data_IF_892996556583
#
_entry.id   IF_892996556583
#
_cell.length_a   1.000
_cell.length_b   1.000
_cell.length_c   1.000
_cell.angle_alpha   90.00
_cell.angle_beta   90.00
_cell.angle_gamma   90.00
#
_symmetry.space_group_name_H-M   'P 1'
#
loop_
_entity.id
_entity.type
_entity.pdbx_description
1 polymer ?
#
# COMPACT_ATOMS: atom_id res chain seq x y z
N UNK A 1 -14.10 14.70 -12.75
CA UNK A 1 -14.54 14.81 -11.26
C UNK A 1 -15.65 13.51 -10.93
N UNK A 2 -15.60 12.64 -10.45
CA UNK A 2 -17.06 11.48 -10.70
C UNK A 2 -17.95 12.18 -9.50
N UNK A 3 -18.53 11.17 -8.82
CA UNK A 3 -19.77 12.05 -8.23
C UNK A 3 -19.12 11.36 -6.86
N UNK A 4 -18.01 10.55 -6.23
CA UNK A 4 -17.59 9.84 -5.07
C UNK A 4 -16.68 11.19 -5.09
N UNK A 5 -15.60 11.54 -6.04
CA UNK A 5 -15.10 12.66 -5.63
C UNK A 5 -15.77 13.66 -5.52
N UNK A 6 -16.76 14.15 -6.19
CA UNK A 6 -17.45 15.53 -5.88
C UNK A 6 -17.83 15.24 -3.98
N UNK A 7 -18.86 14.34 -3.90
CA UNK A 7 -19.02 14.29 -2.31
C UNK A 7 -17.36 14.67 -1.63
N UNK A 8 -16.59 14.03 -2.10
CA UNK A 8 -15.04 14.28 -0.89
C UNK A 8 -14.97 15.59 -1.21
N UNK A 9 -15.10 16.39 -2.08
CA UNK A 9 -14.54 17.85 -2.52
C UNK A 9 -15.42 18.39 -1.36
N UNK A 10 -16.90 18.36 -1.00
CA UNK A 10 -17.93 19.05 -0.93
C UNK A 10 -17.89 18.79 0.85
N UNK A 11 -17.38 17.77 1.13
CA UNK A 11 -17.49 17.24 2.69
C UNK A 11 -16.44 17.68 3.48
N UNK A 12 -15.44 18.08 2.34
CA UNK A 12 -13.85 18.15 2.63
C UNK A 12 -14.15 19.98 3.08
N UNK A 13 -14.32 20.20 1.96
CA UNK A 13 -14.68 22.23 2.09
C UNK A 13 -15.36 22.49 2.93
N UNK A 14 -16.68 21.99 3.13
CA UNK A 14 -17.24 22.41 4.66
C UNK A 14 -16.80 22.15 5.54
N UNK A 15 -16.06 21.05 6.09
CA UNK A 15 -15.36 21.25 7.49
C UNK A 15 -14.32 21.79 7.70
N UNK A 16 -13.39 22.42 6.36
CA UNK A 16 -12.41 23.46 6.50
C UNK A 16 -13.64 24.51 6.89
N UNK A 17 -14.66 25.10 6.09
CA UNK A 17 -15.49 25.79 6.80
C UNK A 17 -15.52 25.89 8.05
N UNK A 18 -16.61 25.01 8.74
CA UNK A 18 -16.79 25.11 9.73
C UNK A 18 -15.33 25.55 10.80
N UNK A 19 -14.58 24.88 10.95
CA UNK A 19 -13.14 24.75 11.37
C UNK A 19 -12.71 26.36 11.09
N UNK A 20 -12.80 27.17 10.30
CA UNK A 20 -11.78 27.85 9.83
C UNK A 20 -12.24 29.05 9.73
N UNK A 21 -13.75 28.80 9.08
CA UNK A 21 -14.36 30.51 8.57
C UNK A 21 -14.08 30.59 7.19
N UNK A 22 -13.24 29.79 6.70
CA UNK A 22 -12.74 29.67 5.34
C UNK A 22 -13.55 29.19 4.17
N UNK A 23 -13.44 29.93 2.71
CA UNK A 23 -14.68 29.81 2.11
C UNK A 23 -13.80 29.03 1.01
N UNK A 24 -14.74 27.96 0.41
CA UNK A 24 -14.07 27.26 -0.81
C UNK A 24 -15.03 27.10 -1.92
N UNK A 25 -14.69 27.71 -3.11
CA UNK A 25 -15.79 27.86 -4.47
C UNK A 25 -15.01 26.79 -5.34
N UNK A 26 -16.05 25.79 -5.65
CA UNK A 26 -15.45 25.29 -7.22
C UNK A 26 -15.81 26.06 -8.31
N UNK A 27 -14.40 26.32 -8.87
CA UNK A 27 -14.21 27.03 -10.21
C UNK A 27 -14.36 25.78 -11.25
N UNK A 28 -14.14 24.38 -11.48
CA UNK A 28 -14.13 23.82 -12.50
C UNK A 28 -15.69 23.68 -13.48
N UNK A 29 -16.56 24.15 -13.28
CA UNK A 29 -17.65 24.73 -14.46
C UNK A 29 -16.82 25.37 -15.36
N UNK A 30 -16.04 26.53 -15.40
CA UNK A 30 -15.53 27.23 -16.29
C UNK A 30 -14.22 27.12 -17.03
N UNK A 31 -13.44 26.02 -17.40
CA UNK A 31 -12.55 25.51 -18.76
C UNK A 31 -12.68 24.45 -19.06
N UNK A 32 -12.94 24.29 -20.53
CA UNK A 32 -12.71 23.41 -21.13
C UNK A 32 -11.11 24.02 -21.58
N UNK A 33 -10.02 23.56 -20.58
CA UNK A 33 -8.85 23.30 -21.05
C UNK A 33 -8.36 22.23 -21.95
N UNK A 34 -7.64 22.11 -22.59
CA UNK A 34 -7.17 20.82 -23.72
C UNK A 34 -5.94 20.28 -22.78
N UNK A 35 -6.04 20.21 -21.33
CA UNK A 35 -4.98 19.38 -20.68
C UNK A 35 -5.32 18.36 -19.99
N UNK A 36 -5.08 17.06 -20.23
CA UNK A 36 -6.15 16.00 -20.34
C UNK A 36 -6.20 15.36 -18.74
N UNK A 37 -5.36 15.79 -17.72
CA UNK A 37 -4.96 14.64 -16.13
C UNK A 37 -5.14 15.84 -15.18
N UNK A 38 -6.18 16.22 -14.69
CA UNK A 38 -6.95 17.39 -13.28
C UNK A 38 -8.43 16.96 -13.28
N UNK A 39 -8.37 17.35 -11.88
CA UNK A 39 -9.75 16.94 -11.18
C UNK A 39 -10.80 17.83 -10.80
N UNK A 40 -10.11 19.04 -10.94
CA UNK A 40 -10.79 20.29 -10.91
C UNK A 40 -9.84 21.27 -10.29
N UNK A 41 -10.65 23.03 -10.26
CA UNK A 41 -9.77 23.95 -9.58
C UNK A 41 -10.62 24.56 -8.68
N UNK A 42 -10.25 25.42 -7.39
CA UNK A 42 -11.00 25.66 -6.62
C UNK A 42 -10.53 27.01 -6.06
N UNK A 43 -11.19 27.69 -5.45
CA UNK A 43 -10.45 29.15 -5.21
C UNK A 43 -10.61 28.97 -3.37
N UNK A 44 -9.81 29.17 -2.82
CA UNK A 44 -9.95 29.25 -0.67
C UNK A 44 -9.44 30.59 -0.89
N UNK A 45 -11.12 31.47 -0.29
CA UNK A 45 -10.69 32.54 0.38
C UNK A 45 -10.52 32.35 1.65
N UNK A 46 -9.36 33.06 2.76
CA UNK A 46 -9.15 33.10 4.08
C UNK A 46 -8.66 34.34 4.40
N UNK A 47 -9.51 35.08 5.37
CA UNK A 47 -8.57 36.58 5.87
C UNK A 47 -8.62 37.61 4.57
N UNK A 48 -9.79 37.58 4.20
CA UNK A 48 -9.61 38.67 3.10
C UNK A 48 -9.03 38.16 1.57
N UNK A 49 -7.48 37.24 1.72
CA UNK A 49 -6.92 36.74 0.64
C UNK A 49 -7.53 35.25 0.00
N UNK A 50 -7.53 35.84 -1.38
CA UNK A 50 -8.78 34.67 -2.33
C UNK A 50 -6.86 33.63 -3.34
N UNK A 51 -6.64 32.48 -2.78
CA UNK A 51 -5.84 32.20 -3.74
C UNK A 51 -6.54 30.16 -4.25
N UNK A 52 -6.30 30.11 -5.64
CA UNK A 52 -6.50 29.27 -6.83
C UNK A 52 -5.68 28.63 -6.25
N UNK A 53 -6.33 27.07 -6.27
CA UNK A 53 -5.71 25.62 -6.24
C UNK A 53 -6.51 24.92 -7.45
N UNK A 54 -5.33 23.71 -8.17
CA UNK A 54 -5.67 23.14 -8.86
C UNK A 54 -5.73 21.58 -7.85
N UNK A 55 -6.61 20.92 -7.66
CA UNK A 55 -7.07 19.80 -7.27
C UNK A 55 -7.11 18.66 -7.67
N UNK A 56 -6.44 18.08 -6.54
CA UNK A 56 -6.32 16.15 -7.22
C UNK A 56 -6.92 15.34 -5.69
N UNK A 57 -7.99 14.88 -6.59
CA UNK A 57 -9.07 14.14 -4.95
C UNK A 57 -8.78 12.61 -5.40
N UNK A 58 -8.27 12.48 -3.86
CA UNK A 58 -8.00 10.61 -3.74
C UNK A 58 -8.95 10.44 -2.50
N UNK A 59 -9.77 9.20 -2.78
CA UNK A 59 -10.11 8.36 -1.83
C UNK A 59 -9.01 7.68 -0.50
N UNK A 60 -7.91 7.86 -0.87
CA UNK A 60 -6.75 7.53 0.32
C UNK A 60 -5.17 7.57 0.07
N UNK A 61 -4.47 8.36 0.41
CA UNK A 61 -2.92 8.65 0.10
C UNK A 61 -2.32 7.83 1.35
N UNK A 62 -1.83 6.63 1.27
CA UNK A 62 -0.95 5.18 1.54
C UNK A 62 0.19 5.61 0.65
N UNK A 63 1.19 5.13 1.70
CA UNK A 63 2.62 5.15 1.52
C UNK A 63 2.98 4.76 0.22
N UNK A 64 1.98 4.15 -0.91
CA UNK A 64 2.25 3.87 -1.80
C UNK A 64 1.98 5.00 -3.42
N UNK A 65 0.69 5.57 -2.85
CA UNK A 65 0.16 6.29 -3.13
C UNK A 65 0.62 8.23 -2.96
N UNK A 66 1.25 8.55 -3.01
CA UNK A 66 1.85 9.86 -3.14
C UNK A 66 2.15 9.32 -4.84
N UNK A 67 1.49 10.69 -5.84
CA UNK A 67 1.51 10.32 -7.43
C UNK A 67 2.58 11.20 -7.73
N UNK A 68 3.40 11.02 -7.36
CA UNK A 68 5.16 11.37 -7.90
C UNK A 68 5.47 11.02 -9.00
N UNK A 69 4.74 10.38 -9.89
CA UNK A 69 5.00 9.56 -10.83
C UNK A 69 4.86 9.94 -12.30
N UNK A 70 3.54 9.96 -12.06
CA UNK A 70 2.94 10.52 -13.43
C UNK A 70 2.56 11.77 -13.98
N UNK A 71 2.77 12.66 -12.60
CA UNK A 71 2.62 14.73 -13.20
C UNK A 71 4.25 15.25 -12.62
N UNK A 72 5.02 15.35 -13.27
CA UNK A 72 6.64 15.47 -12.92
C UNK A 72 6.01 17.38 -12.45
N UNK A 73 5.41 17.83 -12.76
CA UNK A 73 5.22 19.15 -12.76
C UNK A 73 3.96 19.45 -11.96
N UNK A 74 2.96 18.51 -10.88
CA UNK A 74 1.86 18.83 -10.09
C UNK A 74 2.55 19.09 -8.79
N UNK A 75 3.56 18.06 -7.98
CA UNK A 75 4.12 18.70 -6.82
C UNK A 75 5.23 19.92 -6.22
N UNK A 76 5.77 20.36 -7.68
CA UNK A 76 6.66 21.35 -7.32
C UNK A 76 5.63 22.51 -7.49
N UNK A 77 4.71 23.01 -7.55
CA UNK A 77 4.11 23.94 -7.56
C UNK A 77 3.57 24.40 -6.31
N UNK A 78 3.57 25.27 -5.92
CA UNK A 78 2.90 25.73 -4.24
C UNK A 78 0.91 26.28 -4.78
N UNK A 79 0.78 25.98 -6.12
CA UNK A 79 -0.89 26.74 -6.35
C UNK A 79 -1.61 24.98 -6.56
N UNK A 80 -1.50 23.87 -5.87
CA UNK A 80 -1.93 22.41 -5.99
C UNK A 80 -2.33 22.30 -4.19
N UNK A 81 -3.35 21.17 -4.48
CA UNK A 81 -4.40 20.80 -2.79
C UNK A 81 -4.45 19.84 -2.99
N UNK A 82 -4.24 18.87 -2.67
CA UNK A 82 -4.45 17.44 -2.39
C UNK A 82 -5.65 17.44 -1.44
N UNK A 83 -6.90 16.91 -1.95
CA UNK A 83 -8.13 16.00 -1.25
C UNK A 83 -7.95 14.67 -0.83
N UNK A 84 -8.17 14.43 0.58
CA UNK A 84 -8.23 12.96 0.74
C UNK A 84 -9.13 12.76 1.64
N UNK A 85 -9.72 11.05 1.71
CA UNK A 85 -10.49 10.83 2.96
C UNK A 85 -9.55 11.01 3.98
N UNK A 86 -8.36 10.15 3.79
CA UNK A 86 -7.06 9.84 4.78
C UNK A 86 -5.97 10.14 4.82
N UNK A 87 -5.00 10.17 5.10
CA UNK A 87 -3.27 10.70 5.15
C UNK A 87 -2.93 10.08 6.49
N UNK A 88 -2.16 9.01 6.11
CA UNK A 88 -1.53 8.53 7.39
C UNK A 88 -0.26 9.55 8.53
N UNK A 89 -0.50 9.72 9.35
CA UNK A 89 0.79 10.33 10.09
C UNK A 89 2.00 10.80 9.62
N UNK A 90 2.83 9.41 9.21
CA UNK A 90 4.05 9.59 8.40
C UNK A 90 3.84 10.24 6.81
N UNK A 91 2.81 10.56 6.27
CA UNK A 91 2.61 11.00 4.93
C UNK A 91 2.18 11.95 5.41
N UNK A 92 1.68 12.81 6.23
CA UNK A 92 1.25 13.86 6.65
C UNK A 92 2.45 14.65 6.75
N UNK A 93 3.61 14.29 7.15
CA UNK A 93 5.23 15.06 7.76
C UNK A 93 5.42 14.64 6.46
N UNK A 94 5.38 13.72 5.19
CA UNK A 94 5.93 14.18 4.26
C UNK A 94 5.81 14.67 3.75
N UNK A 95 4.37 15.28 2.92
CA UNK A 95 3.55 16.35 2.44
C UNK A 95 3.57 17.29 2.96
N UNK A 96 4.19 17.84 4.26
CA UNK A 96 4.89 19.16 4.98
C UNK A 96 6.28 19.20 4.80
N UNK A 97 6.58 18.69 4.93
CA UNK A 97 8.20 18.30 4.53
C UNK A 97 8.55 19.11 3.15
N UNK A 98 7.71 18.23 2.33
CA UNK A 98 7.66 18.80 0.79
C UNK A 98 6.77 19.76 0.47
N UNK A 99 6.00 20.83 1.26
CA UNK A 99 5.42 21.45 1.12
C UNK A 99 4.53 21.74 0.31
N UNK A 100 3.83 20.41 0.22
CA UNK A 100 2.13 19.91 -0.61
C UNK A 100 1.81 20.37 0.04
N UNK A 101 0.25 21.32 -0.22
CA UNK A 101 -0.72 21.28 0.42
C UNK A 101 -1.81 20.47 0.53
N UNK A 102 -2.64 20.22 1.39
CA UNK A 102 -3.20 18.86 1.78
C UNK A 102 -4.34 19.16 2.36
N UNK A 103 -5.87 18.51 2.47
CA UNK A 103 -6.84 18.64 3.22
C UNK A 103 -7.44 17.52 3.22
N UNK A 104 -7.86 16.67 4.58
CA UNK A 104 -8.31 15.64 5.07
C UNK A 104 -10.33 15.88 5.26
N UNK A 105 -10.77 14.89 4.91
CA UNK A 105 -12.43 15.03 5.10
C UNK A 105 -12.47 15.29 7.00
N UNK A 106 -11.17 14.90 7.51
CA UNK A 106 -11.78 15.58 9.14
C UNK A 106 -11.16 16.85 9.36
N UNK A 107 -11.25 17.47 8.37
CA UNK A 107 -10.36 18.83 8.35
C UNK A 107 -9.02 19.13 8.76
N UNK A 108 -8.05 18.25 8.99
CA UNK A 108 -6.80 18.32 9.14
C UNK A 108 -6.53 18.85 7.86
N UNK A 109 -5.37 19.46 7.91
CA UNK A 109 -4.78 20.52 6.60
C UNK A 109 -3.39 20.95 7.24
N UNK A 110 -2.75 20.94 5.69
CA UNK A 110 -1.98 21.75 5.71
C UNK A 110 -1.60 22.61 4.27
N UNK A 111 -1.75 24.00 4.50
CA UNK A 111 -2.05 25.43 3.41
C UNK A 111 -1.12 25.62 3.56
N UNK A 112 -0.54 26.23 2.85
CA UNK A 112 0.99 27.15 2.81
C UNK A 112 1.06 27.76 1.64
N UNK A 113 0.83 29.19 1.59
CA UNK A 113 0.69 30.24 -0.01
C UNK A 113 1.67 31.41 0.32
N UNK A 114 1.42 31.71 -0.52
CA UNK A 114 2.08 33.42 0.00
C UNK A 114 1.15 34.14 0.89
N UNK A 115 0.17 34.05 0.87
CA UNK A 115 -0.57 34.81 1.66
C UNK A 115 -1.58 33.86 2.49
N UNK A 116 -1.33 32.60 2.68
CA UNK A 116 -2.86 31.62 3.54
C UNK A 116 -1.56 30.86 4.25
N UNK A 117 -1.61 30.84 5.37
CA UNK A 117 -1.18 29.58 6.16
C UNK A 117 -2.07 28.93 6.77
N UNK A 118 -2.26 27.33 6.92
CA UNK A 118 -3.58 26.92 7.80
C UNK A 118 -3.48 25.48 7.97
N UNK A 119 -2.97 25.25 9.58
CA UNK A 119 -2.34 24.03 9.74
C UNK A 119 -3.53 23.11 10.70
N UNK A 120 -3.85 22.29 10.14
CA UNK A 120 -4.78 21.69 11.63
C UNK A 120 -4.90 20.30 11.45
N UNK A 121 -4.22 19.56 13.01
CA UNK A 121 -3.79 18.38 12.95
C UNK A 121 -4.00 17.78 14.10
N UNK A 122 -5.14 18.26 14.86
CA UNK A 122 -5.71 17.96 15.80
C UNK A 122 -7.11 17.50 16.06
N UNK A 123 -7.29 17.56 14.97
CA UNK A 123 -9.02 16.66 14.40
C UNK A 123 -8.79 15.19 14.44
N UNK A 124 -9.65 14.60 15.49
CA UNK A 124 -9.81 13.55 15.41
C UNK A 124 -10.00 12.78 13.99
N UNK A 125 -9.39 12.15 13.27
CA UNK A 125 -10.06 11.21 12.42
C UNK A 125 -10.76 10.38 13.00
N UNK A 126 -11.94 10.45 13.61
CA UNK A 126 -13.07 9.51 13.31
C UNK A 126 -12.78 8.50 12.04
N UNK A 127 -12.33 7.94 11.88
CA UNK A 127 -12.57 6.36 11.10
C UNK A 127 -13.66 6.99 10.19
N UNK A 128 -14.09 8.07 9.49
CA UNK A 128 -15.04 8.35 8.58
C UNK A 128 -15.29 6.69 7.83
N UNK A 129 -16.21 5.77 8.61
CA UNK A 129 -16.07 5.13 8.69
C UNK A 129 -15.23 4.49 7.02
N UNK A 130 -14.18 3.78 6.24
CA UNK A 130 -14.01 2.89 5.82
C UNK A 130 -14.95 1.94 5.74
N UNK A 131 -15.83 1.89 4.98
CA UNK A 131 -17.32 1.32 4.80
C UNK A 131 -16.29 -0.50 5.52
N UNK A 132 -16.90 -1.06 6.26
CA UNK A 132 -16.25 -2.24 7.29
C UNK A 132 -15.48 -2.61 6.17
N UNK A 133 -14.26 -2.59 5.86
CA UNK A 133 -13.56 -3.36 4.68
C UNK A 133 -14.15 -4.96 5.20
N UNK A 134 -14.76 -5.62 4.14
CA UNK A 134 -14.99 -6.77 4.53
C UNK A 134 -14.16 -7.99 4.92
N UNK A 135 -14.78 -8.74 5.00
CA UNK A 135 -13.69 -9.91 5.79
C UNK A 135 -12.90 -10.33 4.83
N UNK A 136 -13.23 -10.13 3.42
CA UNK A 136 -11.77 -10.29 2.69
C UNK A 136 -10.45 -9.18 2.69
N UNK A 137 -10.52 -8.48 3.60
CA UNK A 137 -9.81 -7.28 3.81
C UNK A 137 -8.93 -7.59 5.16
N UNK A 138 -9.52 -8.22 6.04
CA UNK A 138 -8.87 -8.67 7.60
C UNK A 138 -8.18 -9.66 6.84
N UNK A 139 -7.20 -9.72 8.31
CA UNK A 139 -6.01 -10.93 8.65
C UNK A 139 -6.42 -12.21 7.58
N UNK A 140 -7.62 -12.78 7.91
CA UNK A 140 -7.97 -14.28 6.91
C UNK A 140 -7.81 -14.11 6.08
N UNK A 141 -8.54 -12.90 5.20
CA UNK A 141 -8.75 -12.54 4.02
C UNK A 141 -7.78 -12.58 3.01
N UNK A 142 -6.86 -11.68 3.69
CA UNK A 142 -5.42 -11.48 3.13
C UNK A 142 -4.60 -12.39 2.91
N UNK A 143 -4.96 -13.53 3.78
CA UNK A 143 -4.00 -14.50 3.92
C UNK A 143 -5.11 -15.83 2.71
N UNK A 144 -6.62 -15.67 2.68
CA UNK A 144 -6.57 -16.32 1.59
C UNK A 144 -6.86 -15.91 0.70
N UNK A 145 -6.64 -14.45 -0.01
CA UNK A 145 -6.14 -13.81 -1.17
C UNK A 145 -4.49 -14.08 -1.97
N UNK A 146 -3.67 -14.07 -0.65
CA UNK A 146 -2.14 -14.50 -0.52
C UNK A 146 -2.49 -16.25 -1.46
N UNK A 147 -3.08 -16.57 -1.11
CA UNK A 147 -3.17 -18.20 -1.50
C UNK A 147 -4.07 -18.43 -2.85
N UNK A 148 -4.92 -18.34 -2.92
CA UNK A 148 -5.41 -17.53 -4.63
C UNK A 148 -4.69 -17.11 -5.89
N UNK A 149 -3.97 -15.99 -5.10
CA UNK A 149 -3.44 -15.44 -6.06
C UNK A 149 -2.13 -15.95 -6.45
N UNK A 150 -1.39 -16.40 -5.48
CA UNK A 150 -0.72 -17.68 -6.09
C UNK A 150 -0.51 -19.15 -6.83
N UNK A 151 -1.90 -19.49 -6.58
CA UNK A 151 -2.45 -20.78 -7.04
C UNK A 151 -3.99 -20.57 -7.42
N UNK A 152 -4.41 -19.95 -8.59
CA UNK A 152 -5.50 -19.90 -9.25
C UNK A 152 -6.72 -20.92 -9.10
N UNK A 153 -5.83 -22.01 -9.02
CA UNK A 153 -6.43 -23.76 -9.38
C UNK A 153 -7.35 -23.83 -7.76
N UNK A 154 -6.99 -23.19 -6.52
CA UNK A 154 -7.60 -22.56 -5.19
C UNK A 154 -9.22 -22.65 -5.46
N UNK A 155 -9.57 -21.94 -6.43
CA UNK A 155 -11.03 -21.80 -6.85
C UNK A 155 -11.49 -23.00 -7.46
N UNK A 156 -10.76 -23.66 -7.93
CA UNK A 156 -11.71 -25.28 -7.72
C UNK A 156 -11.44 -26.32 -7.18
N UNK A 157 -10.81 -26.02 -5.66
CA UNK A 157 -10.71 -27.17 -4.67
C UNK A 157 -11.95 -27.01 -3.86
N UNK A 158 -11.56 -28.14 -2.85
CA UNK A 158 -12.65 -28.27 -2.07
C UNK A 158 -12.22 -26.98 -0.83
N UNK A 159 -13.46 -26.58 -0.08
CA UNK A 159 -12.85 -25.48 1.01
C UNK A 159 -12.12 -25.90 2.13
N UNK A 160 -11.96 -27.46 2.29
CA UNK A 160 -10.46 -27.73 3.18
C UNK A 160 -9.29 -27.75 2.74
N UNK A 161 -9.48 -27.93 1.45
CA UNK A 161 -7.97 -27.45 1.15
C UNK A 161 -7.53 -26.10 0.58
N UNK A 162 -8.44 -25.06 0.02
CA UNK A 162 -8.24 -23.96 0.89
C UNK A 162 -7.78 -23.35 1.89
N UNK A 163 -8.80 -23.86 2.97
CA UNK A 163 -8.61 -23.90 4.08
C UNK A 163 -7.08 -23.58 4.68
N UNK A 164 -6.37 -24.89 4.84
CA UNK A 164 -5.50 -25.45 4.64
C UNK A 164 -3.59 -24.48 4.22
N UNK A 165 -4.37 -24.39 2.87
CA UNK A 165 -3.20 -23.66 1.53
C UNK A 165 -2.83 -21.94 2.36
N UNK A 166 -4.34 -21.60 2.36
CA UNK A 166 -4.21 -20.30 3.05
C UNK A 166 -4.06 -20.04 4.65
N UNK A 167 -3.62 -21.31 5.31
CA UNK A 167 -3.63 -21.24 6.85
C UNK A 167 -4.69 -20.22 7.60
N UNK A 168 -5.98 -21.12 7.37
CA UNK A 168 -7.11 -20.14 7.98
C UNK A 168 -7.68 -20.86 8.52
N UNK A 169 -8.82 -20.84 9.16
CA UNK A 169 -10.47 -21.77 9.95
C UNK A 169 -10.97 -21.97 8.70
N UNK A 170 -11.31 -23.18 8.46
CA UNK A 170 -12.38 -23.91 7.79
C UNK A 170 -13.72 -23.12 7.32
N UNK A 171 -14.45 -22.19 8.69
CA UNK A 171 -15.55 -21.76 8.53
C UNK A 171 -16.03 -20.29 7.46
N UNK A 172 -14.16 -19.56 7.59
CA UNK A 172 -14.39 -18.69 6.61
C UNK A 172 -14.45 -18.59 5.51
N UNK A 173 -13.99 -19.90 4.64
CA UNK A 173 -13.75 -19.73 3.62
C UNK A 173 -14.65 -19.81 2.64
N UNK A 174 -16.31 -20.09 3.21
CA UNK A 174 -17.23 -19.99 2.07
C UNK A 174 -17.63 -18.09 2.11
N UNK A 175 -17.72 -17.77 3.23
CA UNK A 175 -17.57 -16.25 3.58
C UNK A 175 -16.53 -15.38 2.93
N UNK A 176 -16.00 -15.85 2.54
CA UNK A 176 -14.46 -15.17 1.54
C UNK A 176 -15.07 -15.35 0.00
N UNK A 177 -14.80 -16.64 -0.20
CA UNK A 177 -15.62 -17.06 -1.89
C UNK A 177 -16.84 -16.62 -2.08
N UNK A 178 -17.70 -16.05 -1.15
CA UNK A 178 -19.16 -15.24 -1.23
C UNK A 178 -18.57 -13.74 -1.79
N UNK A 179 -17.76 -13.09 -0.52
CA UNK A 179 -17.30 -11.96 -0.81
C UNK A 179 -16.47 -11.38 -1.77
N UNK A 180 -15.73 -12.22 -1.89
CA UNK A 180 -14.50 -11.58 -3.44
C UNK A 180 -15.34 -12.32 -4.50
N UNK A 181 -16.17 -12.86 -4.51
CA UNK A 181 -17.67 -12.96 -6.31
C UNK A 181 -18.41 -12.09 -6.14
N UNK A 182 -19.24 -11.60 -4.93
CA UNK A 182 -19.22 -9.94 -5.06
C UNK A 182 -19.14 -8.56 -5.24
N UNK A 183 -17.78 -8.97 -4.74
CA UNK A 183 -16.97 -7.98 -5.16
C UNK A 183 -16.32 -7.94 -6.44
N UNK A 184 -16.58 -8.24 -6.85
CA UNK A 184 -16.34 -9.01 -8.74
C UNK A 184 -15.67 -8.82 -9.42
N UNK A 185 -14.52 -9.97 -8.73
CA UNK A 185 -13.18 -9.97 -9.41
C UNK A 185 -13.11 -11.64 -9.79
N UNK A 186 -14.29 -12.51 -9.33
CA UNK A 186 -14.46 -13.82 -9.87
C UNK A 186 -15.72 -13.61 -11.75
N UNK A 187 -15.22 -14.25 -12.99
CA UNK A 187 -15.71 -14.36 -13.43
C UNK A 187 -15.64 -15.70 -14.06
N UNK A 188 -17.02 -16.44 -14.27
CA UNK A 188 -17.56 -17.48 -15.00
C UNK A 188 -17.20 -17.73 -16.71
N UNK A 189 -15.98 -18.31 -17.04
CA UNK A 189 -15.79 -18.82 -18.49
C UNK A 189 -16.67 -19.96 -18.59
N UNK A 190 -15.86 -20.05 -19.98
CA UNK A 190 -16.38 -21.74 -20.11
C UNK A 190 -16.51 -23.00 -19.59
N UNK A 191 -17.51 -23.60 -19.59
CA UNK A 191 -17.77 -25.02 -18.83
C UNK A 191 -18.11 -24.53 -17.34
N UNK A 192 -18.40 -23.82 -17.06
CA UNK A 192 -18.41 -23.41 -15.61
C UNK A 192 -17.39 -23.29 -15.02
N UNK A 193 -16.20 -22.88 -15.42
CA UNK A 193 -14.93 -22.51 -14.84
C UNK A 193 -15.09 -20.71 -13.91
N UNK A 194 -14.59 -20.81 -13.09
CA UNK A 194 -14.25 -19.36 -11.93
C UNK A 194 -12.56 -18.98 -12.30
N UNK A 195 -12.85 -18.23 -12.88
CA UNK A 195 -11.28 -17.48 -12.57
C UNK A 195 -11.50 -16.01 -12.10
N UNK A 196 -9.77 -15.34 -11.81
CA UNK A 196 -10.28 -13.99 -11.50
C UNK A 196 -9.84 -12.97 -12.79
N UNK A 197 -10.73 -12.24 -13.04
CA UNK A 197 -10.29 -11.47 -14.24
C UNK A 197 -10.12 -10.44 -13.69
N UNK A 198 -10.44 -9.15 -12.82
CA UNK A 198 -9.55 -8.21 -12.02
C UNK A 198 -8.03 -8.56 -11.18
N UNK A 199 -7.29 -9.25 -12.02
CA UNK A 199 -6.15 -9.47 -11.45
C UNK A 199 -5.31 -8.62 -10.91
N UNK A 200 -4.49 -7.64 -11.61
CA UNK A 200 -3.53 -6.26 -11.59
C UNK A 200 -4.49 -5.46 -10.38
N UNK A 201 -5.36 -5.43 -10.33
CA UNK A 201 -6.44 -4.15 -9.50
C UNK A 201 -5.93 -4.93 -8.01
N UNK A 202 -6.54 -6.46 -8.18
CA UNK A 202 -6.69 -7.41 -6.94
C UNK A 202 -5.00 -7.69 -6.40
N UNK A 203 -4.20 -7.29 -6.96
CA UNK A 203 -2.68 -7.66 -6.47
C UNK A 203 -2.83 -6.09 -5.63
N UNK A 204 -2.53 -5.31 -6.81
CA UNK A 204 -2.23 -3.72 -5.91
C UNK A 204 -3.18 -3.37 -4.48
N UNK A 205 -4.50 -4.07 -4.44
CA UNK A 205 -4.88 -3.94 -3.57
C UNK A 205 -4.86 -4.54 -2.29
N UNK A 206 -4.49 -6.18 -2.97
CA UNK A 206 -3.68 -7.02 -1.97
C UNK A 206 -2.72 -6.20 -1.33
N UNK A 207 -1.92 -5.49 -1.73
CA UNK A 207 -0.65 -5.47 -1.33
C UNK A 207 -0.58 -4.21 -0.63
N UNK A 208 -1.60 -3.33 -0.61
CA UNK A 208 -1.74 -2.63 0.55
C UNK A 208 -2.68 -2.97 1.74
N UNK A 209 -3.64 -3.78 1.19
CA UNK A 209 -4.33 -4.57 2.45
C UNK A 209 -3.11 -5.25 3.32
N UNK A 210 -2.29 -6.57 2.97
CA UNK A 210 -1.24 -6.64 3.39
C UNK A 210 -0.39 -6.23 4.34
N UNK A 211 0.38 -4.65 3.48
CA UNK A 211 1.08 -3.88 4.63
C UNK A 211 0.33 -3.29 5.88
N UNK A 212 -0.50 -2.40 5.41
CA UNK A 212 -1.64 -2.04 6.43
C UNK A 212 -2.21 -2.99 7.47
N UNK A 213 -2.63 -4.22 7.33
CA UNK A 213 -3.06 -5.53 8.32
C UNK A 213 -2.60 -6.53 8.68
N UNK A 214 -1.58 -7.37 7.87
CA UNK A 214 -1.34 -8.28 8.06
C UNK A 214 0.28 -8.07 8.49
N UNK A 215 1.24 -7.43 7.65
CA UNK A 215 2.58 -7.36 7.58
C UNK A 215 2.72 -6.66 9.35
N UNK A 216 2.37 -5.45 10.14
CA UNK A 216 2.67 -5.23 11.22
C UNK A 216 2.18 -6.80 12.60
N UNK A 217 1.59 -7.13 12.29
CA UNK A 217 1.23 -8.36 12.89
C UNK A 217 1.85 -9.59 12.91
N UNK A 218 2.24 -9.62 11.61
CA UNK A 218 3.91 -10.55 11.37
C UNK A 218 5.14 -10.34 11.73
N UNK A 219 5.15 -9.01 12.07
CA UNK A 219 6.87 -8.70 11.94
C UNK A 219 6.95 -8.67 13.58
N UNK A 220 8.32 -9.73 13.69
CA UNK A 220 9.03 -10.29 14.73
C UNK A 220 9.90 -9.24 15.20
N UNK A 221 10.69 -8.10 14.63
CA UNK A 221 11.49 -7.18 15.34
C UNK A 221 12.78 -7.08 14.04
N UNK A 222 13.40 -5.85 14.78
CA UNK A 222 14.32 -5.24 14.09
C UNK A 222 15.54 -5.89 14.89
N UNK A 223 16.92 -6.46 13.26
CA UNK A 223 17.80 -6.86 13.99
C UNK A 223 19.38 -6.20 13.22
N UNK A 224 20.19 -7.18 13.49
CA UNK A 224 21.68 -6.67 12.89
C UNK A 224 22.37 -8.10 13.02
N UNK A 225 23.40 -7.86 11.93
CA UNK A 225 24.06 -9.26 11.60
C UNK A 225 25.62 -8.90 12.79
N UNK A 226 25.59 -9.58 14.09
CA UNK A 226 27.08 -9.65 13.99
C UNK A 226 28.28 -9.78 13.43
N UNK A 227 28.06 -10.57 12.98
CA UNK A 227 28.93 -10.59 11.26
C UNK A 227 28.89 -9.83 10.33
N UNK A 228 29.35 -8.39 10.13
CA UNK A 228 29.12 -7.41 9.51
C UNK A 228 29.79 -7.46 7.61
N UNK A 229 30.40 -8.54 7.50
CA UNK A 229 30.93 -9.12 6.17
C UNK A 229 30.07 -9.39 5.57
N UNK A 230 28.30 -10.06 6.25
CA UNK A 230 27.00 -10.66 5.69
C UNK A 230 26.50 -9.41 4.83
N UNK A 231 26.93 -8.33 5.22
CA UNK A 231 25.60 -7.41 4.43
C UNK A 231 26.38 -7.26 2.93
N UNK A 232 27.58 -7.54 2.71
CA UNK A 232 27.96 -7.57 1.48
C UNK A 232 28.21 -9.05 0.89
N UNK A 233 28.25 -10.22 1.56
CA UNK A 233 27.88 -11.73 0.97
C UNK A 233 26.74 -11.98 1.06
N UNK A 234 25.80 -11.54 1.77
CA UNK A 234 24.12 -12.19 1.75
C UNK A 234 23.90 -13.10 0.26
N UNK A 235 24.25 -12.59 -0.64
CA UNK A 235 24.15 -14.03 -1.70
C UNK A 235 24.60 -15.05 -2.10
N UNK A 236 25.45 -15.27 -0.82
CA UNK A 236 26.38 -16.41 -1.16
C UNK A 236 25.10 -17.04 0.13
N UNK A 237 24.61 -17.09 0.62
CA UNK A 237 23.80 -17.51 1.57
C UNK A 237 22.88 -18.78 1.29
N UNK A 238 22.91 -19.81 1.23
CA UNK A 238 21.78 -20.66 0.62
C UNK A 238 21.03 -21.26 2.30
N UNK A 239 19.33 -20.21 2.04
CA UNK A 239 18.98 -20.37 3.43
C UNK A 239 17.99 -21.12 3.01
N UNK A 240 18.39 -22.28 4.24
CA UNK A 240 17.24 -23.74 4.32
C UNK A 240 16.08 -23.41 5.44
N UNK A 241 16.08 -21.95 6.17
CA UNK A 241 14.85 -21.83 7.59
C UNK A 241 14.46 -20.93 7.30
N UNK A 242 14.36 -19.76 6.39
CA UNK A 242 13.77 -18.59 5.75
C UNK A 242 14.18 -18.72 4.61
N UNK A 243 13.47 -17.50 4.32
CA UNK A 243 12.97 -16.72 2.89
C UNK A 243 13.35 -15.60 2.69
N UNK A 244 14.15 -15.11 1.71
CA UNK A 244 14.64 -13.79 1.34
C UNK A 244 13.64 -13.12 1.07
N UNK A 245 12.95 -11.83 1.99
CA UNK A 245 11.80 -11.45 1.42
C UNK A 245 12.14 -9.50 1.33
N UNK A 246 11.27 -8.85 0.78
CA UNK A 246 11.89 -7.16 0.00
C UNK A 246 12.20 -6.77 -0.80
N UNK A 247 13.32 -6.02 0.09
CA UNK A 247 14.49 -5.56 -1.10
C UNK A 247 15.69 -6.93 -1.53
N UNK A 248 16.15 -7.87 -0.87
CA UNK A 248 16.50 -8.90 -1.00
C UNK A 248 16.24 -9.90 -2.20
N UNK A 249 14.58 -10.20 -1.75
CA UNK A 249 14.19 -10.76 -3.19
C UNK A 249 13.65 -9.95 -4.56
N UNK A 250 13.60 -8.66 -4.23
CA UNK A 250 14.14 -8.04 -5.38
C UNK A 250 15.32 -8.25 -6.13
N UNK A 251 15.96 -7.86 -5.44
CA UNK A 251 17.43 -8.20 -6.06
C UNK A 251 17.95 -9.48 -6.73
N UNK A 252 17.18 -10.20 -5.99
CA UNK A 252 17.76 -11.47 -6.45
C UNK A 252 16.44 -11.84 -7.93
N UNK A 253 15.49 -11.81 -7.87
CA UNK A 253 14.41 -11.93 -8.99
C UNK A 253 14.56 -10.93 -9.84
N UNK A 254 15.05 -10.01 -10.13
CA UNK A 254 15.23 -8.49 -10.93
C UNK A 254 16.67 -8.34 -11.24
N UNK A 255 17.54 -8.87 -10.56
CA UNK A 255 18.92 -8.14 -11.05
C UNK A 255 19.70 -6.68 -10.69
N UNK A 256 18.28 -5.96 -10.22
CA UNK A 256 18.09 -4.12 -10.75
C UNK A 256 18.84 -3.54 -9.05
N UNK A 257 18.63 -4.11 -7.70
CA UNK A 257 18.25 -3.89 -6.12
C UNK A 257 19.75 -3.87 -5.90
N UNK A 258 20.38 -3.23 -5.46
CA UNK A 258 21.66 -3.65 -4.36
C UNK A 258 20.70 -3.62 -3.08
N UNK A 259 20.64 -4.21 -2.15
CA UNK A 259 19.80 -4.25 -0.38
C UNK A 259 20.77 -3.51 -0.01
N UNK A 260 19.77 -2.86 1.05
CA UNK A 260 20.35 -2.20 2.71
C UNK A 260 19.27 -2.44 3.46
N UNK A 261 17.98 -2.68 3.44
CA UNK A 261 17.35 -3.47 4.55
C UNK A 261 17.48 -5.46 3.74
N UNK A 262 17.48 -6.09 5.14
CA UNK A 262 17.38 -7.20 4.48
C UNK A 262 16.02 -7.79 5.87
N UNK A 263 15.17 -8.13 4.17
CA UNK A 263 13.98 -8.75 4.79
C UNK A 263 13.88 -10.28 5.15
N UNK A 264 13.73 -10.89 6.03
CA UNK A 264 13.73 -12.39 6.00
C UNK A 264 12.30 -12.48 6.79
N UNK A 265 11.65 -13.62 5.79
CA UNK A 265 10.47 -14.49 6.25
C UNK A 265 10.81 -15.89 6.61
N UNK A 266 10.40 -16.46 8.22
CA UNK A 266 10.72 -18.07 8.36
C UNK A 266 9.26 -18.39 9.66
N UNK A 267 9.46 -19.45 9.65
CA UNK A 267 8.15 -19.85 10.69
C UNK A 267 8.99 -20.31 11.79
N UNK A 268 10.19 -20.90 12.04
CA UNK A 268 10.72 -20.68 13.14
C UNK A 268 12.12 -19.49 13.51
N UNK A 269 11.76 -18.17 13.55
CA UNK A 269 13.04 -17.76 13.75
C UNK A 269 14.35 -18.02 14.34
N UNK A 270 13.40 -18.11 16.03
CA UNK A 270 14.10 -17.81 16.92
C UNK A 270 15.14 -18.93 17.38
N UNK A 271 15.03 -20.01 16.79
CA UNK A 271 15.55 -21.26 16.90
C UNK A 271 16.81 -21.54 15.55
N UNK A 272 16.34 -21.19 14.59
CA UNK A 272 16.91 -21.46 13.52
C UNK A 272 17.53 -20.28 12.90
N UNK A 273 16.75 -19.72 12.91
CA UNK A 273 17.11 -18.20 11.97
C UNK A 273 18.46 -17.19 12.49
N UNK A 274 18.15 -17.23 13.64
CA UNK A 274 18.80 -16.23 14.97
C UNK A 274 20.39 -17.80 15.04
N UNK A 275 20.58 -18.50 15.07
CA UNK A 275 21.70 -19.47 15.35
C UNK A 275 22.73 -19.44 13.60
N UNK A 276 21.36 -19.67 12.84
CA UNK A 276 22.45 -19.57 11.17
C UNK A 276 22.52 -18.31 11.22
N UNK A 277 22.51 -17.01 11.25
CA UNK A 277 22.58 -15.86 11.11
C UNK A 277 23.07 -14.71 11.49
N UNK A 278 23.29 -15.25 13.01
CA UNK A 278 23.96 -14.68 14.48
C UNK A 278 23.38 -13.17 14.46
N UNK A 279 22.03 -12.96 14.74
CA UNK A 279 21.46 -11.67 15.19
C UNK A 279 21.28 -11.09 16.26
N UNK A 280 21.75 -10.09 16.44
CA UNK A 280 21.70 -9.45 17.92
C UNK A 280 20.11 -8.44 17.27
N UNK A 281 19.31 -8.10 18.72
CA UNK A 281 18.36 -7.35 18.39
C UNK A 281 18.92 -5.96 18.46
N UNK A 282 18.26 -4.91 17.44
CA UNK A 282 18.16 -3.90 17.38
C UNK A 282 17.39 -3.06 16.33
N UNK A 283 16.50 -2.15 17.51
CA UNK A 283 15.72 -1.80 16.92
C UNK A 283 15.80 -0.47 15.42
N UNK A 284 17.05 -0.37 15.57
CA UNK A 284 17.01 0.55 14.46
C UNK A 284 18.29 -0.14 13.43
N UNK A 285 18.19 -1.57 13.50
CA UNK A 285 19.17 -2.89 12.54
C UNK A 285 18.52 -2.49 10.97
N UNK A 286 19.59 -3.21 10.01
CA UNK A 286 18.89 -3.31 9.14
C UNK A 286 18.26 -5.03 8.44
N UNK A 287 18.39 -5.36 9.43
CA UNK A 287 17.66 -6.36 9.19
C UNK A 287 16.27 -6.81 9.51
N UNK A 288 15.42 -7.01 8.95
CA UNK A 288 13.88 -7.11 9.79
C UNK A 288 13.31 -8.49 9.49
N UNK A 289 12.80 -9.12 10.43
CA UNK A 289 12.59 -10.64 10.66
C UNK A 289 10.73 -10.29 10.68
N UNK A 290 9.98 -11.17 9.82
CA UNK A 290 8.75 -11.69 9.85
C UNK A 290 8.37 -12.81 10.06
N UNK A 291 7.59 -13.57 10.52
CA UNK A 291 6.43 -14.64 10.86
C UNK A 291 6.52 -14.90 9.04
N UNK A 292 6.76 -16.31 8.46
CA UNK A 292 5.77 -16.46 7.28
C UNK A 292 4.37 -16.78 7.61
N UNK A 293 3.90 -16.86 6.88
CA UNK A 293 2.19 -16.95 6.88
C UNK A 293 1.52 -17.96 6.03
N UNK A 294 2.06 -18.05 4.56
CA UNK A 294 1.61 -19.11 3.83
C UNK A 294 2.38 -20.34 3.66
N UNK A 295 2.19 -21.76 3.24
CA UNK A 295 2.19 -23.00 3.61
C UNK A 295 2.83 -23.90 2.37
N UNK A 296 2.98 -23.75 1.47
CA UNK A 296 3.67 -24.18 0.24
C UNK A 296 3.46 -22.82 -0.93
N UNK A 297 5.15 -22.84 -1.64
CA UNK A 297 5.37 -22.47 -2.73
C UNK A 297 5.94 -23.05 -3.64
N UNK A 298 5.58 -23.15 -5.13
CA UNK A 298 6.79 -23.85 -5.85
C UNK A 298 8.03 -23.76 -6.02
N UNK A 299 8.59 -24.98 -5.59
CA UNK A 299 10.22 -25.12 -5.46
C UNK A 299 10.80 -24.31 -6.04
N UNK A 300 10.76 -22.91 -7.07
CA UNK A 300 11.25 -22.34 -7.54
C UNK A 300 11.79 -21.14 -6.95
N UNK A 301 11.06 -20.85 -5.81
CA UNK A 301 11.61 -19.73 -4.54
C UNK A 301 11.88 -19.81 -3.46
N UNK A 302 13.04 -21.53 -3.51
CA UNK A 302 13.10 -21.71 -2.36
C UNK A 302 14.00 -20.32 -1.75
N UNK A 303 14.66 -20.02 -1.98
CA UNK A 303 15.67 -18.67 -1.82
C UNK A 303 14.82 -17.52 -1.40
N UNK A 304 13.79 -17.30 -1.74
CA UNK A 304 12.85 -15.82 -1.64
C UNK A 304 11.46 -16.14 -1.55
N UNK A 305 10.69 -15.12 -0.88
CA UNK A 305 9.22 -14.98 -0.54
C UNK A 305 9.14 -15.10 -2.61
N UNK A 306 7.40 -15.44 -2.54
CA UNK A 306 6.81 -15.44 -3.77
C UNK A 306 6.90 -14.30 -4.37
N UNK A 307 7.08 -14.19 -5.65
CA UNK A 307 6.93 -12.62 -6.63
C UNK A 307 6.08 -11.88 -6.32
N UNK A 308 4.37 -12.28 -6.02
CA UNK A 308 3.13 -11.35 -5.05
C UNK A 308 4.10 -10.55 -4.02
N UNK A 309 4.20 -11.63 -2.85
CA UNK A 309 5.04 -10.92 -1.60
C UNK A 309 6.02 -10.01 -2.03
N UNK A 310 7.14 -10.51 -2.67
CA UNK A 310 8.51 -9.21 -3.51
C UNK A 310 7.88 -8.16 -3.26
N UNK A 311 6.90 -8.46 -4.37
CA UNK A 311 6.23 -7.03 -5.06
C UNK A 311 5.74 -6.46 -3.71
N UNK A 312 4.84 -7.07 -2.95
CA UNK A 312 4.22 -6.46 -2.01
C UNK A 312 4.95 -5.11 -0.82
N UNK A 313 5.88 -6.35 -0.64
CA UNK A 313 7.19 -5.64 0.26
C UNK A 313 7.86 -4.37 -0.03
N UNK A 314 7.87 -4.14 -1.86
CA UNK A 314 8.60 -3.10 -2.43
C UNK A 314 7.11 -1.90 -3.01
N UNK A 315 6.69 -2.36 -3.87
CA UNK A 315 5.61 -1.28 -4.33
C UNK A 315 5.14 -0.41 -3.30
N UNK A 316 5.04 -0.66 -2.13
CA UNK A 316 4.95 0.23 -0.72
C UNK A 316 5.89 1.14 -0.08
N UNK A 317 7.00 1.06 -0.42
CA UNK A 317 8.34 1.97 -0.32
C UNK A 317 8.18 2.99 -0.64
N UNK A 318 8.74 4.03 0.04
CA UNK A 318 9.20 5.52 0.08
C UNK A 318 10.18 5.23 -1.27
N UNK A 319 11.28 4.56 -0.76
CA UNK A 319 12.24 4.60 -1.88
C UNK A 319 11.87 4.77 -3.21
N UNK A 320 12.45 5.47 -4.29
CA UNK A 320 12.01 5.41 -5.23
C UNK A 320 12.76 3.66 -6.21
N UNK A 321 13.77 3.72 -6.04
CA UNK A 321 14.19 2.55 -6.09
C UNK A 321 13.85 1.24 -5.92
N UNK A 322 12.63 1.22 -4.92
CA UNK A 322 11.63 -0.02 -4.46
C UNK A 322 10.66 -0.37 -5.37
N UNK A 323 10.12 1.28 -5.22
CA UNK A 323 8.66 1.16 -6.61
C UNK A 323 9.26 0.61 -8.04
N UNK A 324 10.80 0.88 -8.76
CA UNK A 324 10.92 0.50 -9.83
C UNK A 324 11.34 -0.95 -9.88
N UNK A 325 11.92 -1.62 -8.47
CA UNK A 325 11.98 -2.86 -8.49
C UNK A 325 10.70 -3.53 -8.61
N UNK A 326 9.51 -2.98 -7.46
CA UNK A 326 8.37 -3.61 -7.92
C UNK A 326 7.84 -3.37 -9.29
N UNK A 327 7.80 -2.55 -9.92
CA UNK A 327 7.24 -2.29 -11.35
C UNK A 327 7.74 -4.05 -12.16
N UNK A 328 9.29 -3.90 -12.20
CA UNK A 328 9.89 -5.14 -12.74
C UNK A 328 9.32 -6.38 -11.88
N UNK A 329 9.26 -6.57 -11.13
CA UNK A 329 8.30 -7.65 -10.63
C UNK A 329 7.19 -7.96 -10.87
N UNK A 330 6.36 -6.87 -11.19
CA UNK A 330 5.09 -6.65 -11.57
C UNK A 330 4.49 -7.77 -12.81
N UNK A 331 5.70 -6.46 -14.18
CA UNK A 331 5.97 -7.23 -15.03
C UNK A 331 6.42 -8.78 -15.80
N UNK A 332 7.66 -8.79 -14.69
CA UNK A 332 7.96 -9.97 -15.31
C UNK A 332 7.19 -11.03 -14.50
N UNK A 333 6.64 -11.46 -13.15
CA UNK A 333 5.91 -12.40 -12.86
C UNK A 333 4.54 -12.23 -12.23
N UNK A 334 3.92 -11.12 -12.82
CA UNK A 334 2.79 -10.92 -12.21
C UNK A 334 1.47 -10.59 -13.44
N UNK A 335 1.75 -10.08 -14.58
CA UNK A 335 1.63 -9.97 -15.78
C UNK A 335 1.46 -10.82 -16.83
#
# INVERSE_FOLDING_TARGET
>A
MNIKERNLLYHATDKLQELTGATMRDLSIKAKDNYAERDGTIALTFGGTTVEFYVEIKNEVRGNTIPVVQTPNFYRRRDTLLICGYITKPMKDELRHRQINYLELAGNCYIQTKGIYIYINDQQVTETRTAPQGKLWKTAGIKFLFALLNDPELLRQPYRTVADRADIALGNVGALMDEIGREGYLKEGPNKTVFIERREELFGRWAEAYRNTLRPKITAGTYRFVDKSLTDHWKELQPKTFHWGGENAGALLTGYLRPEKFTIYAINFRQEVMKELKLLPDPDGPVEILHQFWKDIPEETQVTVPPLLAYADLATSLDSRNRETAERLKKQYLD
#
